data_IF_454745357184
#
_entry.id   IF_454745357184
#
_cell.length_a   1.000
_cell.length_b   1.000
_cell.length_c   1.000
_cell.angle_alpha   90.00
_cell.angle_beta   90.00
_cell.angle_gamma   90.00
#
_symmetry.space_group_name_H-M   'P 1'
#
loop_
_entity.id
_entity.type
_entity.pdbx_description
1 polymer ?
#
# COMPACT_ATOMS: atom_id res chain seq x y z
N UNK A 1 -4.60 25.18 9.59
CA UNK A 1 -4.82 23.85 8.87
C UNK A 1 -4.80 23.15 9.70
N UNK A 2 -6.23 21.90 9.14
CA UNK A 2 -6.75 21.35 10.04
C UNK A 2 -5.32 20.14 10.10
N UNK A 3 -4.91 19.27 10.86
CA UNK A 3 -4.25 18.28 10.60
C UNK A 3 -5.15 17.05 11.29
N UNK A 4 -4.28 15.74 10.09
CA UNK A 4 -5.48 14.76 10.29
C UNK A 4 -5.99 13.99 11.21
N UNK A 5 -4.98 14.31 12.57
CA UNK A 5 -5.29 13.85 14.01
C UNK A 5 -6.68 14.18 14.55
N UNK A 6 -7.03 15.63 13.68
CA UNK A 6 -8.49 16.38 14.34
C UNK A 6 -9.68 15.59 13.66
N UNK A 7 -9.54 15.21 12.53
CA UNK A 7 -10.41 14.54 11.81
C UNK A 7 -11.12 13.57 12.57
N UNK A 8 -12.68 13.94 12.50
CA UNK A 8 -13.75 13.43 13.32
C UNK A 8 -14.06 12.24 12.38
N UNK A 9 -13.36 10.88 12.79
CA UNK A 9 -13.72 9.55 11.97
C UNK A 9 -15.01 9.21 11.69
N UNK A 10 -16.15 9.46 12.76
CA UNK A 10 -17.56 9.17 12.77
C UNK A 10 -17.92 10.15 11.70
N UNK A 11 -17.95 11.52 11.78
CA UNK A 11 -18.59 12.54 10.92
C UNK A 11 -18.58 11.93 9.43
N UNK A 12 -17.00 11.71 9.21
CA UNK A 12 -15.90 10.93 8.02
C UNK A 12 -16.91 9.78 7.34
N UNK A 13 -16.80 8.94 8.64
CA UNK A 13 -17.54 7.63 7.93
C UNK A 13 -19.40 8.24 7.37
N UNK A 14 -19.89 8.44 7.69
CA UNK A 14 -21.71 8.80 7.77
C UNK A 14 -21.33 10.23 6.60
N UNK A 15 -20.17 10.49 5.56
CA UNK A 15 -20.37 11.35 4.45
C UNK A 15 -20.76 12.63 4.92
N UNK A 16 -20.61 13.97 6.01
CA UNK A 16 -20.72 14.87 6.28
C UNK A 16 -19.57 15.90 5.14
N UNK A 17 -20.47 16.36 4.46
CA UNK A 17 -19.46 17.30 3.51
C UNK A 17 -18.75 17.98 4.23
N UNK A 18 -18.89 18.93 5.23
CA UNK A 18 -17.66 19.43 6.19
C UNK A 18 -16.54 18.65 6.55
N UNK A 19 -16.82 17.65 7.10
CA UNK A 19 -15.81 16.71 7.60
C UNK A 19 -14.86 16.34 6.40
N UNK A 20 -15.64 15.83 5.35
CA UNK A 20 -15.14 15.23 4.18
C UNK A 20 -14.11 16.39 3.84
N UNK A 21 -14.17 17.24 3.30
CA UNK A 21 -13.39 18.70 2.64
C UNK A 21 -12.14 18.79 3.33
N UNK A 22 -12.13 19.20 4.85
CA UNK A 22 -11.42 18.94 5.67
C UNK A 22 -10.57 17.83 5.72
N UNK A 23 -11.24 16.50 5.36
CA UNK A 23 -10.36 15.61 5.37
C UNK A 23 -9.60 15.18 4.02
N UNK A 24 -10.18 15.87 2.55
CA UNK A 24 -9.26 15.49 1.68
C UNK A 24 -8.44 16.79 1.54
N UNK A 25 -8.46 18.17 2.22
CA UNK A 25 -7.45 19.09 1.99
C UNK A 25 -6.28 18.54 3.31
N UNK A 26 -6.77 17.79 4.13
CA UNK A 26 -5.94 17.33 5.09
C UNK A 26 -4.76 16.06 4.51
N UNK A 27 -5.25 15.15 3.74
CA UNK A 27 -5.42 13.52 3.34
C UNK A 27 -4.16 14.08 2.28
N UNK A 28 -4.39 14.85 1.16
CA UNK A 28 -4.41 14.98 -0.04
C UNK A 28 -2.76 14.94 0.00
N UNK A 29 -2.25 15.61 0.44
CA UNK A 29 -0.63 15.72 0.56
C UNK A 29 0.24 14.63 0.76
N UNK A 30 -0.44 13.39 2.09
CA UNK A 30 0.08 12.75 2.38
C UNK A 30 -0.24 11.38 1.44
N UNK A 31 -1.35 11.43 0.65
CA UNK A 31 -1.90 10.29 -0.43
C UNK A 31 -0.98 10.86 -1.44
N UNK A 32 -0.78 11.77 -1.98
CA UNK A 32 0.20 12.37 -3.66
C UNK A 32 1.35 11.97 -3.19
N UNK A 33 2.15 11.96 -2.08
CA UNK A 33 3.34 11.63 -1.28
C UNK A 33 3.85 10.42 -2.03
N UNK A 34 2.48 9.32 -1.20
CA UNK A 34 2.72 8.20 -1.18
C UNK A 34 2.61 7.15 -2.56
N UNK A 35 1.22 7.61 -3.07
CA UNK A 35 1.28 7.10 -4.26
C UNK A 35 1.98 7.44 -5.60
N UNK A 36 2.80 8.98 -5.62
CA UNK A 36 4.26 9.17 -6.43
C UNK A 36 5.41 8.56 -6.16
N UNK A 37 5.82 7.84 -5.22
CA UNK A 37 6.84 7.04 -4.43
C UNK A 37 6.36 5.66 -4.89
N UNK A 38 5.01 5.05 -4.93
CA UNK A 38 4.58 3.99 -4.85
C UNK A 38 4.81 3.46 -6.74
N UNK A 39 4.73 4.63 -7.73
CA UNK A 39 4.58 4.57 -8.84
C UNK A 39 5.55 5.04 -9.39
N UNK A 40 6.83 5.74 -8.96
CA UNK A 40 7.64 5.82 -9.45
C UNK A 40 9.01 4.95 -10.01
N UNK A 41 8.62 3.51 -9.73
CA UNK A 41 8.74 2.76 -10.67
C UNK A 41 8.36 1.82 -11.94
N UNK A 42 6.81 2.92 -12.16
CA UNK A 42 5.91 2.47 -13.30
C UNK A 42 6.21 3.47 -14.27
N UNK A 43 6.16 3.49 -15.35
CA UNK A 43 6.86 4.17 -16.42
C UNK A 43 4.87 4.72 -16.77
N UNK A 44 4.33 5.63 -15.86
CA UNK A 44 3.12 6.29 -15.77
C UNK A 44 3.04 7.91 -15.75
N UNK A 45 2.07 8.17 -16.64
CA UNK A 45 2.26 9.74 -16.39
C UNK A 45 1.66 10.48 -15.56
N UNK A 46 2.27 12.23 -15.14
CA UNK A 46 1.41 12.70 -14.31
C UNK A 46 0.19 12.49 -14.04
N UNK A 47 -0.75 12.73 -14.98
CA UNK A 47 -1.99 12.61 -15.08
C UNK A 47 -2.45 10.97 -14.45
N UNK A 48 -1.69 9.56 -14.87
CA UNK A 48 -1.74 8.96 -14.04
C UNK A 48 -1.94 8.87 -12.49
N UNK A 49 -0.69 9.62 -12.38
CA UNK A 49 -0.52 9.75 -10.78
C UNK A 49 -1.45 10.33 -10.24
N UNK A 50 -2.19 11.48 -10.96
CA UNK A 50 -3.32 12.31 -10.19
C UNK A 50 -4.56 11.28 -10.27
N UNK A 51 -4.94 10.53 -11.04
CA UNK A 51 -5.95 9.52 -11.19
C UNK A 51 -6.01 8.33 -10.01
N UNK A 52 -4.70 7.68 -10.02
CA UNK A 52 -4.19 6.62 -9.01
C UNK A 52 -4.96 7.36 -7.41
N UNK A 53 -4.44 8.78 -6.94
CA UNK A 53 -4.31 9.39 -6.07
C UNK A 53 -5.87 9.88 -5.96
N UNK A 54 -6.64 10.24 -6.91
CA UNK A 54 -8.49 10.35 -6.97
C UNK A 54 -8.75 8.44 -6.14
N UNK A 55 -8.19 7.42 -6.91
CA UNK A 55 -8.82 5.96 -6.78
C UNK A 55 -8.76 6.22 -5.50
N UNK A 56 -7.54 6.56 -4.14
CA UNK A 56 -8.28 6.47 -3.17
C UNK A 56 -8.72 6.98 -2.52
N UNK A 57 -9.14 8.29 -2.91
CA UNK A 57 -10.75 8.74 -2.58
C UNK A 57 -11.97 8.13 -2.43
N UNK A 58 -11.74 7.49 -3.58
CA UNK A 58 -13.23 6.99 -4.03
C UNK A 58 -13.19 5.20 -3.47
N UNK A 59 -12.10 4.77 -3.38
CA UNK A 59 -12.02 3.43 -2.61
C UNK A 59 -12.03 3.83 -0.76
N UNK A 60 -12.28 5.02 -0.47
CA UNK A 60 -12.73 5.49 1.08
C UNK A 60 -13.85 5.39 0.77
N UNK A 61 -14.82 6.43 -0.11
CA UNK A 61 -15.70 6.67 0.04
C UNK A 61 -16.88 5.33 -0.46
N UNK A 62 -16.46 4.55 -1.10
CA UNK A 62 -16.91 3.20 -1.62
C UNK A 62 -17.56 1.96 -0.44
N UNK A 63 -18.99 1.49 -1.25
CA UNK A 63 -19.23 0.48 0.22
C UNK A 63 -19.82 0.97 1.09
N UNK A 64 -20.66 2.30 1.21
CA UNK A 64 -20.80 2.82 2.80
C UNK A 64 -19.47 2.94 3.18
N UNK A 65 -18.48 3.70 2.88
CA UNK A 65 -17.33 3.65 4.17
C UNK A 65 -16.73 2.84 4.48
N UNK A 66 -16.81 1.86 3.90
CA UNK A 66 -16.66 0.69 4.95
C UNK A 66 -15.23 0.43 4.77
N UNK A 67 -14.37 0.80 3.97
CA UNK A 67 -12.82 0.64 4.06
C UNK A 67 -12.48 1.62 5.47
N UNK A 68 -13.08 2.80 5.26
CA UNK A 68 -12.91 4.16 6.62
C UNK A 68 -13.35 3.15 7.80
N UNK A 69 -14.46 2.31 7.99
CA UNK A 69 -15.20 1.45 9.14
C UNK A 69 -14.25 0.49 9.69
N UNK A 70 -13.14 -0.05 8.65
CA UNK A 70 -12.30 -0.72 9.41
C UNK A 70 -11.03 -0.21 9.98
N UNK A 71 -11.06 1.35 9.73
CA UNK A 71 -9.42 2.06 10.80
C UNK A 71 -9.77 1.89 11.92
N UNK A 72 -8.70 1.27 13.30
CA UNK A 72 -8.43 1.16 14.30
C UNK A 72 -7.60 2.00 14.82
N UNK A 73 -7.82 3.40 15.62
CA UNK A 73 -6.79 3.68 15.65
C UNK A 73 -5.62 3.52 16.83
N UNK A 74 -6.12 2.43 17.76
CA UNK A 74 -5.68 1.29 18.83
C UNK A 74 -4.44 0.55 18.03
N UNK A 75 -4.41 0.61 16.89
CA UNK A 75 -3.33 -0.19 15.69
C UNK A 75 -2.39 0.41 15.51
N UNK A 76 -2.84 1.82 14.71
CA UNK A 76 -2.22 2.71 13.84
C UNK A 76 -2.41 4.36 14.01
N UNK A 77 -2.05 5.16 13.90
CA UNK A 77 -1.95 6.28 13.82
C UNK A 77 -2.80 6.44 12.25
N UNK A 78 -3.84 7.53 12.09
CA UNK A 78 -4.48 7.70 10.30
C UNK A 78 -3.55 7.79 9.41
N UNK A 79 -2.63 8.69 9.27
CA UNK A 79 -1.55 9.32 8.54
C UNK A 79 -1.05 7.44 8.23
N UNK A 80 -0.39 6.35 8.96
CA UNK A 80 -0.07 5.03 8.70
C UNK A 80 -1.00 4.21 8.00
N UNK A 81 -2.02 4.23 8.50
CA UNK A 81 -3.13 3.66 7.99
C UNK A 81 -3.21 4.02 6.52
N UNK A 82 -3.56 5.50 6.49
CA UNK A 82 -3.63 6.15 5.04
C UNK A 82 -2.79 5.92 3.98
N UNK A 83 -1.79 5.54 4.52
CA UNK A 83 0.12 5.50 4.02
C UNK A 83 -0.27 4.07 2.98
N UNK A 84 -0.45 3.22 4.13
CA UNK A 84 -1.02 1.38 3.53
C UNK A 84 -1.53 1.62 2.48
N UNK A 85 -2.92 2.17 3.12
CA UNK A 85 -4.27 2.13 1.88
C UNK A 85 -4.17 2.90 -0.03
N UNK A 86 -3.09 4.14 0.46
CA UNK A 86 -3.00 4.49 -0.40
C UNK A 86 -1.62 3.63 -1.59
N UNK A 87 -0.80 3.50 -1.01
CA UNK A 87 0.06 2.59 -1.52
C UNK A 87 -0.29 1.04 -2.36
N UNK A 88 -1.63 0.37 -1.53
CA UNK A 88 -2.16 -0.48 -2.12
C UNK A 88 -3.29 -0.08 -3.24
N UNK A 89 -3.32 0.81 -3.34
CA UNK A 89 -4.58 1.39 -4.29
C UNK A 89 -3.92 1.89 -5.63
N UNK A 90 -1.72 2.99 -4.92
CA UNK A 90 -1.50 2.53 -6.68
C UNK A 90 -1.24 1.79 -6.99
N UNK A 91 -0.54 0.43 -6.40
CA UNK A 91 -0.03 -0.33 -7.00
C UNK A 91 -0.97 -1.30 -7.92
N UNK A 92 -2.40 -1.77 -7.66
CA UNK A 92 -3.64 -1.88 -8.40
C UNK A 92 -4.09 -0.99 -9.28
N UNK A 93 -4.03 0.29 -9.16
CA UNK A 93 -3.96 1.07 -10.69
C UNK A 93 -2.70 0.90 -11.33
N UNK A 94 -1.28 0.61 -11.14
CA UNK A 94 -0.69 0.73 -11.95
C UNK A 94 -0.75 -1.00 -12.65
N UNK A 95 -1.18 -2.48 -12.51
CA UNK A 95 -1.75 -3.21 -12.43
C UNK A 95 -2.86 -3.48 -13.96
N UNK A 96 -3.41 -2.83 -13.52
CA UNK A 96 -4.86 -2.08 -13.84
C UNK A 96 -4.84 -1.58 -15.51
N UNK A 97 -3.79 -0.42 -15.25
CA UNK A 97 -3.15 0.63 -16.47
C UNK A 97 -2.45 -0.39 -17.22
N UNK A 98 -1.62 -1.58 -16.40
CA UNK A 98 -0.46 -2.47 -17.44
C UNK A 98 -1.20 -3.48 -18.31
N UNK A 99 -2.29 -3.98 -17.51
CA UNK A 99 -2.97 -4.60 -18.08
C UNK A 99 -3.99 -4.37 -19.82
N UNK A 100 -4.64 -3.06 -19.20
CA UNK A 100 -4.93 -2.04 -20.50
C UNK A 100 -4.76 -1.13 -21.30
N UNK A 101 -2.98 -1.67 -20.98
CA UNK A 101 -2.05 -1.00 -22.27
C UNK A 101 -1.29 -2.31 -22.95
N UNK A 102 -1.54 -3.58 -22.46
CA UNK A 102 -0.66 -4.72 -23.71
C UNK A 102 -1.95 -4.91 -24.25
N UNK A 103 -1.01 -4.54 -25.72
CA UNK A 103 -2.00 -5.55 -26.60
C UNK A 103 -1.86 -7.05 -26.44
N UNK A 104 -2.42 -7.97 -26.79
CA UNK A 104 -2.49 -9.30 -26.58
C UNK A 104 -1.34 -10.68 -27.24
N UNK A 105 -0.96 -9.58 -27.99
CA UNK A 105 0.63 -10.13 -28.88
C UNK A 105 1.56 -9.16 -28.53
N UNK A 106 2.90 -9.99 -27.86
CA UNK A 106 4.05 -9.09 -27.70
C UNK A 106 4.47 -8.31 -26.60
N UNK A 107 4.91 -9.02 -25.70
CA UNK A 107 6.16 -8.68 -24.54
C UNK A 107 7.10 -8.65 -24.79
N UNK A 108 8.20 -7.25 -25.27
CA UNK A 108 9.37 -7.23 -25.69
C UNK A 108 9.49 -7.83 -24.94
N UNK A 109 10.95 -8.68 -24.73
CA UNK A 109 12.15 -8.92 -23.83
C UNK A 109 12.76 -7.83 -23.28
N UNK A 110 12.66 -6.68 -23.55
CA UNK A 110 13.55 -5.44 -23.49
C UNK A 110 12.62 -4.82 -22.43
N UNK A 111 11.65 -5.15 -21.88
CA UNK A 111 10.67 -4.41 -21.07
C UNK A 111 11.00 -5.12 -19.58
N UNK A 112 11.78 -6.25 -19.41
CA UNK A 112 12.15 -7.18 -18.32
C UNK A 112 13.53 -5.87 -17.60
N UNK A 113 14.19 -5.62 -18.24
CA UNK A 113 15.55 -4.68 -18.30
C UNK A 113 15.16 -3.65 -17.05
N UNK A 114 14.84 -3.93 -15.56
CA UNK A 114 14.74 -3.40 -14.36
C UNK A 114 15.67 -2.46 -14.58
N UNK A 115 16.23 -1.40 -14.48
CA UNK A 115 17.36 -0.82 -14.30
C UNK A 115 17.64 -0.74 -12.61
N UNK A 116 18.23 -1.50 -12.04
CA UNK A 116 18.89 -1.13 -10.55
C UNK A 116 18.35 0.00 -9.78
N UNK A 117 17.31 0.51 -10.02
CA UNK A 117 16.64 1.52 -9.28
C UNK A 117 17.24 1.18 -7.42
N UNK A 118 17.69 1.96 -6.81
CA UNK A 118 17.89 1.75 -5.13
C UNK A 118 16.53 1.89 -4.53
N UNK A 119 15.65 0.60 -4.54
CA UNK A 119 14.38 0.06 -3.87
C UNK A 119 15.79 -0.21 -2.44
N UNK A 120 14.56 0.42 -1.44
CA UNK A 120 15.81 0.33 -0.06
C UNK A 120 15.40 -0.97 0.19
N UNK A 121 17.00 -1.47 0.27
CA UNK A 121 16.54 -3.22 0.50
C UNK A 121 16.06 -2.76 2.51
N UNK A 122 14.86 -4.03 2.40
CA UNK A 122 14.18 -4.27 3.98
C UNK A 122 15.43 -4.75 4.73
N UNK A 123 15.58 -3.97 5.64
CA UNK A 123 17.08 -4.42 6.54
C UNK A 123 16.20 -5.09 7.63
N UNK A 124 16.87 -6.19 7.52
CA UNK A 124 15.67 -6.94 7.99
C UNK A 124 16.79 -7.98 8.91
N UNK A 125 16.59 -7.75 10.64
CA UNK A 125 18.34 -8.27 11.44
C UNK A 125 17.93 -9.49 11.33
N UNK A 126 19.35 -10.18 10.83
CA UNK A 126 19.96 -11.43 10.62
C UNK A 126 18.97 -12.58 11.64
N UNK A 127 18.40 -13.28 11.43
CA UNK A 127 17.85 -14.61 12.50
C UNK A 127 16.53 -13.93 12.88
N UNK A 128 15.70 -12.93 13.18
CA UNK A 128 14.91 -12.57 13.39
C UNK A 128 13.57 -13.02 12.68
N UNK A 129 13.90 -13.44 11.54
CA UNK A 129 12.35 -13.87 10.55
C UNK A 129 12.52 -15.57 10.09
N UNK A 130 12.13 -15.83 10.28
CA UNK A 130 12.36 -17.56 9.48
C UNK A 130 12.59 -17.00 7.45
N UNK A 131 12.97 -17.67 7.02
CA UNK A 131 13.55 -17.15 5.89
C UNK A 131 12.15 -17.70 4.64
N UNK A 132 11.13 -18.10 5.08
CA UNK A 132 9.63 -17.99 4.50
C UNK A 132 9.18 -16.83 4.64
N UNK A 133 9.50 -16.29 6.09
CA UNK A 133 8.18 -15.11 6.16
C UNK A 133 9.22 -13.44 5.72
N UNK A 134 10.82 -13.88 5.43
CA UNK A 134 11.49 -13.30 4.41
C UNK A 134 11.15 -13.03 3.25
N UNK A 135 11.46 -14.12 3.10
CA UNK A 135 10.91 -14.22 1.59
C UNK A 135 9.30 -13.68 0.82
N UNK A 136 8.19 -13.96 1.91
CA UNK A 136 6.46 -13.15 1.77
C UNK A 136 7.12 -12.07 1.64
N UNK A 137 7.69 -11.29 2.44
CA UNK A 137 7.80 -9.65 2.85
C UNK A 137 9.14 -9.21 1.84
N UNK A 138 9.83 -9.57 1.10
CA UNK A 138 10.57 -9.14 -0.15
C UNK A 138 9.74 -9.51 -1.20
N UNK A 139 9.02 -10.25 -1.21
CA UNK A 139 7.94 -10.31 -2.69
C UNK A 139 6.85 -9.18 -2.75
N UNK A 140 6.10 -9.22 -0.88
CA UNK A 140 5.20 -8.18 -0.62
C UNK A 140 6.06 -6.63 -1.30
N UNK A 141 6.98 -6.44 -0.27
CA UNK A 141 7.27 -4.66 -0.21
C UNK A 141 8.55 -4.34 -1.37
N UNK A 142 9.82 -5.51 -1.51
CA UNK A 142 10.80 -5.41 -2.77
C UNK A 142 9.88 -5.35 -3.94
N UNK A 143 9.19 -6.73 -4.28
CA UNK A 143 8.78 -7.11 -5.82
C UNK A 143 7.60 -6.90 -6.16
N UNK A 144 6.64 -6.00 -5.09
CA UNK A 144 5.17 -5.27 -5.11
C UNK A 144 4.75 -6.63 -5.71
N UNK A 145 4.66 -7.32 -5.29
CA UNK A 145 3.68 -9.08 -5.55
C UNK A 145 2.34 -8.71 -4.74
N UNK A 146 1.30 -9.06 -5.50
CA UNK A 146 0.14 -9.23 -4.14
C UNK A 146 0.25 -10.92 -4.11
N UNK A 147 -0.84 -10.69 -2.87
CA UNK A 147 -0.92 -12.53 -1.97
C UNK A 147 -1.17 -13.78 -3.01
N UNK A 148 -2.17 -13.19 -3.98
CA UNK A 148 -2.58 -14.15 -4.69
C UNK A 148 -1.35 -14.67 -5.65
N UNK A 149 -0.85 -14.28 -6.47
CA UNK A 149 0.51 -14.16 -6.78
C UNK A 149 1.74 -14.29 -6.00
N UNK A 150 1.92 -14.15 -4.92
CA UNK A 150 2.38 -15.15 -4.20
C UNK A 150 2.34 -16.52 -3.52
N UNK A 151 1.17 -16.03 -3.29
CA UNK A 151 -0.12 -17.93 -3.24
C UNK A 151 0.61 -18.92 -4.33
N UNK A 152 0.49 -18.22 -5.90
CA UNK A 152 0.72 -19.18 -6.73
C UNK A 152 1.97 -19.59 -6.86
N UNK A 153 3.32 -18.34 -6.69
CA UNK A 153 4.62 -18.38 -6.76
C UNK A 153 5.26 -19.51 -5.89
N UNK A 154 4.36 -19.67 -4.65
CA UNK A 154 5.03 -20.41 -3.39
C UNK A 154 3.92 -21.33 -3.72
N UNK A 155 2.99 -22.32 -4.25
CA UNK A 155 2.40 -22.99 -4.19
C UNK A 155 1.66 -23.46 -2.63
N UNK A 156 1.01 -22.29 -2.11
CA UNK A 156 0.22 -22.32 -1.33
C UNK A 156 -0.71 -21.28 -1.32
N UNK A 157 -1.69 -21.74 -0.25
CA UNK A 157 -3.13 -20.96 -0.28
C UNK A 157 -2.88 -18.85 0.21
N UNK A 158 -3.19 -18.19 -0.47
CA UNK A 158 -3.41 -17.04 -0.25
C UNK A 158 -3.21 -16.27 1.53
N UNK A 159 -4.26 -17.38 2.46
CA UNK A 159 -4.51 -17.51 3.60
C UNK A 159 -3.30 -17.52 4.54
N UNK A 160 -2.64 -18.79 3.93
CA UNK A 160 -1.44 -18.72 4.44
C UNK A 160 -0.18 -17.35 4.28
N UNK A 161 -0.16 -17.01 2.92
CA UNK A 161 0.87 -15.76 2.86
C UNK A 161 0.24 -14.52 3.90
N UNK A 162 -1.10 -14.58 4.05
CA UNK A 162 -1.45 -13.36 5.05
C UNK A 162 -1.19 -13.80 6.45
N UNK A 163 -1.36 -15.15 6.90
CA UNK A 163 -1.12 -15.50 8.02
C UNK A 163 0.24 -14.93 8.30
N UNK A 164 1.38 -15.64 7.39
CA UNK A 164 2.78 -15.62 7.11
C UNK A 164 2.99 -13.80 7.55
N UNK A 165 2.29 -13.39 6.70
CA UNK A 165 3.34 -11.51 6.80
C UNK A 165 2.57 -11.15 8.04
N UNK A 166 1.27 -11.72 8.53
CA UNK A 166 0.81 -10.56 9.62
C UNK A 166 1.83 -11.56 11.36
N UNK A 167 2.36 -12.50 11.16
CA UNK A 167 3.45 -13.20 11.76
C UNK A 167 4.55 -12.20 12.18
N UNK A 168 5.15 -12.35 10.73
CA UNK A 168 6.46 -11.57 10.32
C UNK A 168 6.47 -10.14 11.09
N UNK A 169 5.23 -9.41 10.72
CA UNK A 169 5.31 -7.99 11.03
C UNK A 169 5.56 -7.96 12.79
N UNK A 170 4.32 -8.81 13.69
CA UNK A 170 4.61 -9.01 14.85
C UNK A 170 5.90 -9.08 15.45
N UNK A 171 6.71 -10.28 14.63
CA UNK A 171 7.78 -9.94 15.20
C UNK A 171 9.26 -8.89 14.92
N UNK A 172 8.93 -8.35 14.05
CA UNK A 172 9.24 -6.78 13.52
C UNK A 172 8.97 -5.69 14.59
N UNK A 173 7.61 -5.82 14.71
CA UNK A 173 6.80 -5.06 15.79
C UNK A 173 7.38 -5.06 17.33
N UNK A 174 7.56 -6.23 17.86
CA UNK A 174 8.54 -6.61 19.02
C UNK A 174 9.68 -6.23 19.12
N UNK A 175 10.89 -6.35 17.87
CA UNK A 175 12.03 -6.15 18.19
C UNK A 175 12.09 -4.63 18.14
N UNK A 176 11.47 -3.59 17.59
CA UNK A 176 11.65 -2.66 17.58
C UNK A 176 11.14 -1.73 18.25
N UNK A 177 10.11 -2.20 18.94
CA UNK A 177 9.61 -1.80 20.30
C UNK A 177 10.57 -1.81 21.54
N UNK A 178 11.21 -2.57 21.53
CA UNK A 178 12.59 -3.11 22.76
C UNK A 178 13.32 -2.35 22.56
N UNK A 179 14.07 -1.85 21.13
CA UNK A 179 15.23 -0.80 20.67
C UNK A 179 14.48 0.71 21.01
N UNK A 180 13.62 0.67 21.00
CA UNK A 180 12.98 2.53 21.46
C UNK A 180 13.03 2.83 22.52
N UNK A 181 14.25 3.75 22.66
CA UNK A 181 14.34 4.19 23.84
C UNK A 181 13.37 5.02 24.53
#
# INVERSE_FOLDING_TARGET
MTELSQIDLRSLATGHKRTWDAFVTAASPLINAVVRRALSTYRLSEDDVMDAAQDVFVRLCANDFRLLKTYDPTRAALSTWLAVVSRSAAVDFARRRRQATSPIDEVPEAALAVEDRHVEKLKIPDGLLTERQTLILKCLYEEERDVVEIAQLLKIDAQTVRSTHHKALLRLREHFKEEAP
#
